data_IF_429927948388
#
_entry.id   IF_429927948388
#
_cell.length_a   1.000
_cell.length_b   1.000
_cell.length_c   1.000
_cell.angle_alpha   90.00
_cell.angle_beta   90.00
_cell.angle_gamma   90.00
#
_symmetry.space_group_name_H-M   'P 1'
#
loop_
_entity.id
_entity.type
_entity.pdbx_description
1 polymer ?
#
# COMPACT_ATOMS: atom_id res chain seq x y z
N UNK A 1 22.47 -23.05 -14.73
CA UNK A 1 22.25 -23.71 -13.42
C UNK A 1 21.24 -22.75 -13.08
N UNK A 2 19.65 -23.48 -13.10
CA UNK A 2 18.55 -22.55 -12.56
C UNK A 2 18.62 -23.03 -10.93
N UNK A 3 19.47 -21.48 -10.40
CA UNK A 3 19.19 -21.62 -8.94
C UNK A 3 18.57 -19.93 -8.20
N UNK A 4 17.83 -20.09 -7.92
CA UNK A 4 16.92 -19.32 -6.82
C UNK A 4 17.65 -17.96 -6.57
N UNK A 5 17.53 -16.66 -6.07
CA UNK A 5 18.52 -15.61 -5.63
C UNK A 5 17.60 -15.17 -4.31
N UNK A 6 17.47 -16.22 -3.17
CA UNK A 6 16.79 -15.17 -1.82
C UNK A 6 17.89 -14.03 -1.36
N UNK A 7 19.02 -14.80 -1.21
CA UNK A 7 19.85 -13.14 -0.79
C UNK A 7 20.67 -12.73 -2.00
N UNK A 8 21.79 -11.91 -1.62
CA UNK A 8 22.56 -11.18 -2.65
C UNK A 8 23.86 -12.01 -3.30
N UNK A 9 23.81 -13.36 -2.43
CA UNK A 9 24.23 -14.39 -3.13
C UNK A 9 23.66 -15.84 -3.77
N UNK A 10 23.62 -15.80 -5.00
CA UNK A 10 23.07 -17.32 -5.40
C UNK A 10 23.68 -18.52 -5.04
N UNK A 11 22.78 -19.41 -4.86
CA UNK A 11 22.61 -20.37 -3.90
C UNK A 11 23.57 -21.65 -5.37
N UNK A 12 24.13 -23.06 -4.78
CA UNK A 12 24.97 -23.98 -5.10
C UNK A 12 24.13 -24.64 -5.44
N UNK A 13 22.87 -25.04 -4.96
CA UNK A 13 21.31 -25.77 -5.75
C UNK A 13 20.10 -25.19 -5.13
N UNK A 14 19.16 -25.51 -6.31
CA UNK A 14 17.70 -25.12 -5.54
C UNK A 14 16.87 -26.31 -5.92
N UNK A 15 15.61 -26.46 -5.36
CA UNK A 15 14.71 -27.21 -5.91
C UNK A 15 13.61 -26.48 -6.69
N UNK A 16 13.54 -27.27 -7.90
CA UNK A 16 12.46 -26.22 -8.72
C UNK A 16 11.47 -26.79 -8.83
N UNK A 17 10.28 -25.95 -8.97
CA UNK A 17 8.91 -26.36 -8.78
C UNK A 17 8.35 -26.56 -10.19
N UNK A 18 8.65 -27.44 -11.47
CA UNK A 18 7.68 -27.18 -12.37
C UNK A 18 6.22 -27.05 -12.40
N UNK A 19 5.52 -25.75 -13.13
CA UNK A 19 3.96 -25.84 -13.24
C UNK A 19 3.61 -26.03 -14.09
N UNK A 20 2.50 -27.18 -14.49
CA UNK A 20 2.03 -27.43 -15.78
C UNK A 20 1.00 -26.28 -16.16
N UNK A 21 0.80 -25.53 -17.02
CA UNK A 21 -0.14 -24.70 -17.52
C UNK A 21 -0.68 -25.54 -18.70
N UNK A 22 -2.08 -25.18 -17.30
CA UNK A 22 -3.64 -25.59 -17.98
C UNK A 22 -4.15 -24.94 -19.17
N UNK A 23 -3.67 -24.17 -19.20
CA UNK A 23 -4.54 -22.28 -20.31
C UNK A 23 -3.25 -22.14 -21.54
N UNK A 24 -2.44 -23.28 -21.62
CA UNK A 24 -0.99 -22.85 -23.02
C UNK A 24 -1.93 -22.87 -23.91
N UNK A 25 -2.10 -21.99 -24.84
CA UNK A 25 -2.56 -22.32 -26.27
C UNK A 25 -1.37 -21.13 -27.15
N UNK A 26 -0.62 -21.80 -27.93
CA UNK A 26 0.23 -21.26 -29.27
C UNK A 26 -0.59 -20.27 -30.15
N UNK A 27 -1.68 -20.68 -30.38
CA UNK A 27 -2.27 -20.02 -31.22
C UNK A 27 -4.09 -19.45 -30.61
N UNK A 28 -4.07 -18.60 -29.98
CA UNK A 28 -5.22 -18.43 -29.11
C UNK A 28 -6.27 -17.99 -30.04
N UNK A 29 -7.34 -18.94 -30.46
CA UNK A 29 -8.64 -17.95 -30.89
C UNK A 29 -9.19 -16.86 -30.60
N UNK A 30 -9.86 -16.25 -31.22
CA UNK A 30 -11.18 -15.34 -30.26
C UNK A 30 -12.21 -16.25 -29.48
N UNK A 31 -12.50 -17.02 -30.02
CA UNK A 31 -13.71 -18.49 -29.79
C UNK A 31 -12.71 -18.97 -28.21
N UNK A 32 -11.77 -18.98 -28.37
CA UNK A 32 -11.13 -19.48 -27.08
C UNK A 32 -10.42 -18.95 -25.97
N UNK A 33 -10.60 -17.68 -26.68
CA UNK A 33 -10.32 -15.97 -25.08
C UNK A 33 -11.30 -16.14 -25.31
N UNK A 34 -12.55 -16.00 -25.41
CA UNK A 34 -13.72 -15.60 -24.94
C UNK A 34 -14.57 -16.49 -24.34
N UNK A 35 -14.19 -17.82 -24.65
CA UNK A 35 -14.44 -18.63 -23.36
C UNK A 35 -14.08 -18.92 -22.22
N UNK A 36 -12.76 -18.49 -22.06
CA UNK A 36 -12.26 -18.48 -20.84
C UNK A 36 -12.42 -17.24 -20.46
N UNK A 37 -12.77 -16.06 -20.89
CA UNK A 37 -13.15 -14.87 -20.40
C UNK A 37 -14.59 -14.95 -19.28
N UNK A 38 -15.19 -15.78 -20.27
CA UNK A 38 -16.38 -15.83 -19.43
C UNK A 38 -16.29 -16.94 -18.22
N UNK A 39 -15.04 -17.73 -18.06
CA UNK A 39 -15.25 -18.50 -16.83
C UNK A 39 -14.65 -17.84 -15.96
N UNK A 40 -13.43 -16.83 -16.26
CA UNK A 40 -12.47 -16.64 -15.35
C UNK A 40 -12.86 -14.80 -14.65
N UNK A 41 -13.57 -14.35 -15.19
CA UNK A 41 -13.57 -12.83 -15.60
C UNK A 41 -14.95 -13.05 -14.10
N UNK A 42 -14.85 -11.70 -13.68
CA UNK A 42 -15.84 -11.94 -12.26
C UNK A 42 -15.86 -12.46 -10.98
N UNK A 43 -14.52 -13.63 -11.51
CA UNK A 43 -14.52 -14.60 -10.38
C UNK A 43 -13.52 -14.29 -9.37
N UNK A 44 -13.43 -14.79 -8.13
CA UNK A 44 -12.92 -14.91 -7.40
C UNK A 44 -11.58 -16.11 -7.40
N UNK A 45 -10.19 -15.87 -7.66
CA UNK A 45 -9.55 -17.01 -7.82
C UNK A 45 -8.55 -16.52 -6.53
N UNK A 46 -7.66 -17.78 -6.67
CA UNK A 46 -6.22 -17.49 -5.31
C UNK A 46 -5.15 -17.52 -6.43
N UNK A 47 -4.24 -16.57 -5.76
CA UNK A 47 -2.98 -15.62 -6.40
C UNK A 47 -1.95 -15.79 -5.32
N UNK A 48 -0.45 -15.94 -5.48
CA UNK A 48 0.42 -15.57 -5.11
C UNK A 48 0.97 -17.01 -4.44
N UNK A 49 0.38 -18.31 -5.38
CA UNK A 49 0.91 -19.68 -5.26
C UNK A 49 2.73 -19.26 -4.54
N UNK A 50 3.06 -20.22 -3.33
CA UNK A 50 2.29 -21.02 -2.71
C UNK A 50 1.63 -20.11 -1.68
N UNK A 51 1.59 -18.76 -1.12
CA UNK A 51 1.10 -17.98 -0.11
C UNK A 51 -0.23 -17.40 -0.80
N UNK A 52 -1.37 -18.66 -0.76
CA UNK A 52 -2.53 -18.43 -1.64
C UNK A 52 -3.20 -17.59 -1.02
N UNK A 53 -3.78 -16.01 -2.05
CA UNK A 53 -4.63 -14.91 -1.20
C UNK A 53 -5.58 -14.69 -2.50
N UNK A 54 -7.18 -14.41 -1.87
CA UNK A 54 -7.91 -14.31 -2.41
C UNK A 54 -7.59 -12.55 -3.79
N UNK A 55 -8.48 -12.86 -5.10
CA UNK A 55 -8.50 -12.18 -5.67
C UNK A 55 -9.10 -12.19 -6.82
N UNK A 56 -10.10 -10.61 -6.97
CA UNK A 56 -11.37 -10.71 -8.05
C UNK A 56 -10.22 -10.41 -9.47
N UNK A 57 -10.58 -11.01 -10.39
CA UNK A 57 -10.68 -11.38 -12.32
C UNK A 57 -11.35 -10.15 -12.18
N UNK A 58 -10.12 -9.39 -12.95
CA UNK A 58 -10.45 -8.10 -13.73
C UNK A 58 -10.37 -8.16 -15.05
N UNK A 59 -9.53 -8.69 -15.42
CA UNK A 59 -9.38 -8.66 -17.31
C UNK A 59 -8.73 -10.25 -17.38
N UNK A 60 -8.42 -9.87 -18.76
CA UNK A 60 -7.73 -11.48 -19.12
C UNK A 60 -6.42 -10.33 -20.57
N UNK A 61 -5.01 -10.98 -20.50
CA UNK A 61 -4.71 -10.77 -21.72
C UNK A 61 -3.88 -11.67 -22.16
N UNK A 62 -3.95 -12.15 -23.66
CA UNK A 62 -3.01 -12.65 -24.02
C UNK A 62 -2.11 -12.48 -25.47
N UNK A 63 -1.69 -12.58 -26.18
CA UNK A 63 -0.71 -12.03 -27.50
C UNK A 63 -1.22 -11.77 -28.56
N UNK A 64 -3.01 -11.36 -28.28
CA UNK A 64 -3.86 -11.29 -29.58
C UNK A 64 -4.95 -10.22 -29.26
N UNK A 65 -5.35 -10.34 -27.65
CA UNK A 65 -6.74 -10.31 -27.38
C UNK A 65 -6.45 -9.87 -25.76
N UNK A 66 -7.21 -8.45 -25.21
CA UNK A 66 -7.16 -7.88 -24.05
C UNK A 66 -8.73 -8.20 -23.94
N UNK A 67 -9.07 -8.33 -22.45
CA UNK A 67 -10.39 -7.74 -22.32
C UNK A 67 -10.03 -7.31 -20.71
N UNK A 68 -11.17 -6.26 -20.30
CA UNK A 68 -10.88 -5.62 -18.88
C UNK A 68 -12.73 -5.38 -18.31
N UNK A 69 -12.89 -5.52 -17.22
CA UNK A 69 -13.84 -5.00 -16.47
C UNK A 69 -13.70 -3.57 -16.64
N UNK A 70 -14.99 -2.71 -17.16
CA UNK A 70 -15.08 -1.47 -16.48
C UNK A 70 -15.68 -1.35 -15.09
N UNK A 71 -15.38 -0.31 -14.61
CA UNK A 71 -15.80 0.03 -13.16
C UNK A 71 -16.93 -0.48 -12.54
N UNK A 72 -17.71 -1.17 -11.84
CA UNK A 72 -19.02 -1.46 -11.49
C UNK A 72 -19.79 -2.11 -12.49
N UNK A 73 -19.15 -2.70 -13.25
CA UNK A 73 -19.92 -3.66 -14.39
C UNK A 73 -19.41 -5.41 -14.15
N UNK A 74 -20.73 -6.32 -14.14
CA UNK A 74 -21.07 -7.46 -13.88
C UNK A 74 -20.92 -8.20 -14.95
N UNK A 75 -20.73 -7.58 -15.98
CA UNK A 75 -20.13 -8.54 -17.34
C UNK A 75 -19.32 -7.45 -18.07
N UNK A 76 -18.92 -8.09 -19.18
CA UNK A 76 -17.44 -7.52 -19.96
C UNK A 76 -18.34 -6.21 -20.57
N UNK A 77 -17.00 -5.23 -20.81
CA UNK A 77 -17.18 -3.76 -21.08
C UNK A 77 -16.25 -3.32 -21.90
N UNK A 78 -14.90 -3.82 -22.28
CA UNK A 78 -14.04 -3.70 -23.44
C UNK A 78 -13.09 -4.64 -23.67
N UNK A 79 -13.23 -5.09 -25.48
CA UNK A 79 -12.44 -6.17 -25.97
C UNK A 79 -11.55 -5.53 -26.60
N UNK A 80 -10.01 -5.53 -26.74
CA UNK A 80 -8.95 -5.14 -27.62
C UNK A 80 -8.69 -6.03 -28.39
N UNK A 81 -8.26 -5.99 -29.93
CA UNK A 81 -8.19 -6.90 -30.85
C UNK A 81 -6.55 -6.40 -31.13
N UNK A 82 -5.20 -7.23 -30.98
CA UNK A 82 -3.92 -7.03 -31.41
C UNK A 82 -3.92 -7.61 -32.83
N UNK A 83 -4.64 -7.18 -34.09
CA UNK A 83 -4.41 -7.55 -35.07
C UNK A 83 -3.32 -7.52 -36.00
N UNK A 84 -2.41 -7.79 -36.36
CA UNK A 84 -1.60 -7.21 -37.10
C UNK A 84 -2.08 -7.51 -38.99
N UNK A 85 -2.92 -6.10 -38.93
CA UNK A 85 -3.16 -6.33 -40.41
C UNK A 85 -2.46 -6.17 -41.72
N UNK A 86 -1.30 -5.67 -41.41
CA UNK A 86 0.13 -5.55 -42.28
C UNK A 86 1.10 -6.51 -42.12
N UNK A 87 1.68 -7.00 -42.86
CA UNK A 87 2.68 -8.00 -42.87
C UNK A 87 3.88 -7.20 -42.13
N UNK A 88 4.16 -6.15 -42.83
CA UNK A 88 5.40 -5.17 -43.04
C UNK A 88 6.00 -4.39 -41.24
N UNK A 89 4.51 -4.86 -41.04
CA UNK A 89 4.31 -3.95 -39.47
C UNK A 89 4.87 -5.00 -38.63
N UNK A 90 5.63 -5.33 -37.60
CA UNK A 90 6.03 -6.23 -36.85
C UNK A 90 5.22 -6.34 -35.56
N UNK A 91 5.56 -7.36 -34.53
CA UNK A 91 4.88 -7.32 -33.23
C UNK A 91 4.45 -5.77 -32.37
N UNK A 92 3.14 -5.50 -32.37
CA UNK A 92 3.05 -4.59 -31.94
C UNK A 92 3.16 -4.34 -30.63
N UNK A 93 3.53 -2.72 -30.15
CA UNK A 93 3.30 -2.46 -28.78
C UNK A 93 3.05 -3.48 -27.68
N UNK A 94 1.70 -3.95 -27.52
CA UNK A 94 0.84 -4.55 -26.56
C UNK A 94 1.50 -5.86 -26.92
N UNK A 95 1.67 -6.58 -28.28
CA UNK A 95 2.20 -7.80 -27.60
C UNK A 95 3.51 -7.92 -27.29
N UNK A 96 4.30 -7.14 -27.68
CA UNK A 96 6.03 -6.78 -27.08
C UNK A 96 5.39 -6.54 -25.17
N UNK A 97 4.89 -5.74 -25.17
CA UNK A 97 4.50 -5.41 -23.78
C UNK A 97 3.86 -6.81 -22.97
N UNK A 98 3.23 -7.40 -23.61
CA UNK A 98 2.71 -9.22 -23.32
C UNK A 98 3.59 -9.97 -22.60
N UNK A 99 4.81 -10.20 -23.84
CA UNK A 99 5.67 -11.34 -24.15
C UNK A 99 6.52 -10.28 -22.97
N UNK A 100 6.81 -9.09 -22.67
CA UNK A 100 8.25 -8.30 -21.72
C UNK A 100 7.01 -8.73 -20.44
N UNK A 101 5.84 -8.81 -19.95
CA UNK A 101 5.09 -8.98 -19.05
C UNK A 101 5.34 -10.66 -18.62
N UNK A 102 5.18 -11.01 -19.11
CA UNK A 102 5.25 -12.91 -18.94
C UNK A 102 6.58 -13.46 -18.94
N UNK A 103 7.75 -12.57 -19.27
CA UNK A 103 8.95 -12.86 -19.16
C UNK A 103 9.51 -12.27 -17.51
N UNK A 104 9.23 -11.30 -17.18
CA UNK A 104 9.30 -10.76 -16.40
C UNK A 104 8.73 -11.74 -14.73
N UNK A 105 7.44 -11.90 -15.02
CA UNK A 105 7.04 -12.53 -14.26
C UNK A 105 7.08 -13.80 -13.53
N UNK A 106 7.65 -14.50 -14.66
CA UNK A 106 8.52 -15.96 -14.70
C UNK A 106 9.61 -16.29 -14.38
N UNK A 107 10.62 -14.84 -14.56
CA UNK A 107 12.00 -14.35 -13.70
C UNK A 107 11.69 -14.50 -12.00
N UNK A 108 10.84 -13.12 -11.64
CA UNK A 108 10.64 -13.23 -10.76
C UNK A 108 10.06 -14.61 -10.05
N UNK A 109 9.49 -15.38 -10.29
CA UNK A 109 8.94 -17.03 -9.62
C UNK A 109 10.30 -17.49 -9.83
N UNK A 110 10.56 -17.62 -10.58
CA UNK A 110 11.81 -18.95 -10.89
C UNK A 110 13.14 -17.99 -9.92
N UNK A 111 13.19 -16.93 -9.63
CA UNK A 111 14.93 -16.29 -9.20
C UNK A 111 13.93 -15.72 -7.61
N UNK A 112 12.94 -15.30 -7.43
CA UNK A 112 12.55 -15.31 -5.93
C UNK A 112 12.10 -16.42 -5.39
N UNK A 113 11.44 -17.40 -5.65
CA UNK A 113 10.42 -18.38 -5.06
C UNK A 113 11.09 -20.03 -5.93
N UNK A 114 11.54 -20.38 -6.68
CA UNK A 114 12.55 -21.53 -7.66
C UNK A 114 10.94 -21.80 -8.03
N UNK A 115 10.22 -21.28 -8.38
CA UNK A 115 8.80 -21.78 -9.55
C UNK A 115 9.23 -21.48 -11.17
N UNK A 116 9.48 -23.07 -11.52
CA UNK A 116 9.68 -23.14 -13.14
C UNK A 116 7.98 -22.98 -13.86
N UNK A 117 7.83 -21.68 -14.06
CA UNK A 117 6.42 -21.41 -14.48
C UNK A 117 6.94 -21.62 -16.44
N UNK A 118 7.86 -21.92 -17.35
CA UNK A 118 7.87 -22.55 -18.57
C UNK A 118 7.32 -20.89 -19.12
N UNK A 119 6.60 -21.51 -20.62
CA UNK A 119 6.10 -20.68 -21.43
C UNK A 119 4.51 -20.10 -21.11
N UNK A 120 3.71 -19.06 -20.89
CA UNK A 120 2.50 -18.99 -20.73
C UNK A 120 2.05 -18.20 -22.14
N UNK A 121 0.81 -18.72 -22.25
CA UNK A 121 0.12 -17.98 -23.46
C UNK A 121 -1.12 -16.92 -22.34
N UNK A 122 -1.23 -16.72 -21.43
CA UNK A 122 -2.13 -15.99 -20.57
C UNK A 122 -2.00 -15.71 -19.47
N UNK A 123 -2.10 -14.04 -19.21
CA UNK A 123 -2.09 -13.49 -18.13
C UNK A 123 -3.74 -12.72 -17.76
N UNK A 124 -3.98 -12.92 -16.31
CA UNK A 124 -4.75 -12.62 -15.33
C UNK A 124 -4.29 -11.46 -15.10
N UNK A 125 -5.10 -10.94 -14.87
CA UNK A 125 -5.26 -9.41 -14.07
C UNK A 125 -6.28 -9.15 -12.90
N UNK A 126 -6.08 -9.15 -11.44
CA UNK A 126 -6.60 -9.17 -10.57
C UNK A 126 -6.60 -8.09 -9.72
N UNK A 127 -7.49 -8.27 -8.24
CA UNK A 127 -7.55 -7.25 -8.02
C UNK A 127 -7.52 -7.93 -6.76
N UNK A 128 -6.12 -7.98 -5.78
CA UNK A 128 -5.81 -8.95 -4.72
C UNK A 128 -6.62 -8.40 -3.45
N UNK A 129 -7.39 -9.18 -2.53
CA UNK A 129 -7.85 -8.65 -1.33
C UNK A 129 -7.21 -7.78 -0.71
N UNK A 130 -7.86 -6.70 -0.16
CA UNK A 130 -7.19 -5.40 0.52
C UNK A 130 -7.38 -5.53 1.80
N UNK A 131 -9.23 -6.15 2.28
CA UNK A 131 -9.41 -6.06 3.71
C UNK A 131 -11.06 -7.17 3.18
N UNK A 132 -10.69 -7.84 4.58
CA UNK A 132 -12.82 -7.53 4.67
C UNK A 132 -13.39 -7.04 5.86
N UNK A 133 -15.03 -6.52 5.24
CA UNK A 133 -15.79 -5.70 6.39
C UNK A 133 -17.27 -6.02 6.51
N UNK A 134 -17.82 -6.16 7.46
CA UNK A 134 -19.03 -6.05 7.59
C UNK A 134 -20.08 -5.37 6.79
N UNK A 135 -20.67 -5.74 6.01
CA UNK A 135 -22.12 -4.39 5.38
C UNK A 135 -23.09 -4.85 5.88
N UNK A 136 -23.94 -4.34 6.22
CA UNK A 136 -25.81 -4.02 6.08
C UNK A 136 -26.37 -4.92 5.12
N UNK A 137 -27.26 -5.73 4.93
CA UNK A 137 -27.61 -6.56 3.80
C UNK A 137 -29.01 -5.98 3.88
N UNK A 138 -29.75 -5.54 2.42
CA UNK A 138 -31.30 -5.64 2.27
C UNK A 138 -31.89 -6.00 3.34
N UNK A 139 -31.79 -7.53 3.79
CA UNK A 139 -32.63 -8.07 5.23
C UNK A 139 -31.95 -7.51 6.60
N UNK A 140 -31.43 -6.62 6.76
CA UNK A 140 -30.75 -6.21 7.92
C UNK A 140 -29.73 -6.90 8.60
N UNK A 141 -29.36 -7.97 8.18
CA UNK A 141 -28.37 -9.00 8.64
C UNK A 141 -27.05 -8.32 8.11
N UNK A 142 -25.86 -8.41 8.89
CA UNK A 142 -24.32 -7.94 8.77
C UNK A 142 -23.95 -9.25 7.99
N UNK A 143 -23.45 -8.73 6.77
CA UNK A 143 -22.67 -9.92 6.02
C UNK A 143 -21.49 -9.68 5.47
N UNK A 144 -20.24 -10.63 6.06
CA UNK A 144 -18.97 -10.25 5.80
C UNK A 144 -18.38 -9.60 3.95
N UNK A 145 -18.50 -8.40 3.58
CA UNK A 145 -17.70 -8.14 2.17
C UNK A 145 -16.04 -7.85 1.97
N UNK A 146 -16.39 -8.28 0.59
CA UNK A 146 -14.42 -8.30 0.27
C UNK A 146 -14.03 -6.86 -0.23
N UNK A 147 -13.48 -6.47 0.22
CA UNK A 147 -12.73 -5.02 -0.47
C UNK A 147 -11.82 -5.53 -1.00
N UNK A 148 -11.42 -5.11 -2.38
CA UNK A 148 -10.47 -5.32 -3.29
C UNK A 148 -9.46 -4.31 -3.31
N UNK A 149 -8.15 -4.70 -3.61
CA UNK A 149 -7.24 -3.62 -4.07
C UNK A 149 -7.23 -2.57 -5.53
N UNK A 150 -7.38 -1.05 -5.00
CA UNK A 150 -7.63 -0.16 -6.22
C UNK A 150 -7.01 -0.41 -7.37
N UNK A 151 -5.39 -1.13 -7.06
CA UNK A 151 -4.76 -1.49 -8.19
C UNK A 151 -5.07 -2.55 -8.54
N UNK A 152 -4.40 -2.69 -9.99
CA UNK A 152 -4.26 -4.25 -10.48
C UNK A 152 -2.90 -4.91 -10.88
N UNK A 153 -2.75 -6.04 -10.36
CA UNK A 153 -1.83 -6.69 -10.69
C UNK A 153 -2.27 -7.75 -11.82
N UNK A 154 -1.01 -7.76 -11.88
CA UNK A 154 -1.25 -9.19 -13.14
C UNK A 154 -0.06 -10.56 -12.75
N UNK A 155 -0.96 -11.74 -12.90
CA UNK A 155 -0.26 -13.26 -12.41
C UNK A 155 -0.31 -13.90 -14.04
N UNK A 156 0.69 -14.94 -13.53
CA UNK A 156 0.57 -15.75 -14.83
C UNK A 156 -1.13 -17.02 -14.54
N UNK A 157 -1.42 -16.66 -15.84
CA UNK A 157 -2.74 -18.42 -15.61
C UNK A 157 -2.25 -19.40 -14.92
N UNK A 158 -1.73 -20.05 -15.59
CA UNK A 158 -1.07 -21.02 -14.47
C UNK A 158 -1.10 -21.27 -12.36
N UNK A 159 -0.53 -20.12 -12.43
CA UNK A 159 0.31 -20.45 -10.99
C UNK A 159 -1.39 -19.95 -10.37
N UNK A 160 -2.41 -19.47 -11.12
CA UNK A 160 -3.89 -19.42 -10.34
C UNK A 160 -4.93 -20.86 -9.61
N UNK A 161 -4.41 -20.95 -8.14
CA UNK A 161 -5.36 -21.72 -7.86
C UNK A 161 -7.60 -21.39 -7.58
N UNK A 162 -7.65 -22.08 -8.56
CA UNK A 162 -9.59 -22.38 -7.67
C UNK A 162 -10.26 -23.46 -6.86
N UNK A 163 -11.54 -23.00 -6.76
CA UNK A 163 -12.30 -23.64 -6.03
C UNK A 163 -11.91 -24.50 -4.42
N UNK A 164 -10.65 -23.96 -4.11
CA UNK A 164 -10.43 -24.64 -2.80
C UNK A 164 -11.21 -24.51 -1.46
N UNK A 165 -11.53 -25.06 -0.88
CA UNK A 165 -12.29 -25.44 0.72
C UNK A 165 -11.30 -24.49 1.43
N UNK A 166 -11.93 -23.00 2.15
CA UNK A 166 -11.32 -22.39 2.59
C UNK A 166 -12.46 -22.44 3.74
N UNK A 167 -11.99 -22.63 5.19
CA UNK A 167 -12.40 -22.82 6.71
C UNK A 167 -12.22 -21.75 7.47
N UNK A 168 -12.48 -20.98 7.58
CA UNK A 168 -12.08 -19.47 8.49
C UNK A 168 -13.33 -19.78 9.91
N UNK A 169 -13.31 -19.79 10.99
CA UNK A 169 -14.02 -20.59 12.05
C UNK A 169 -14.14 -19.26 12.82
N UNK A 170 -13.63 -18.33 12.36
CA UNK A 170 -13.04 -17.05 13.37
C UNK A 170 -14.10 -16.03 12.45
N UNK A 171 -14.65 -15.79 11.21
CA UNK A 171 -15.17 -15.54 10.76
C UNK A 171 -16.57 -15.96 10.24
N UNK A 172 -17.56 -15.34 10.96
CA UNK A 172 -18.98 -16.02 10.28
C UNK A 172 -19.73 -15.16 9.08
N UNK A 173 -19.77 -15.96 7.99
CA UNK A 173 -20.41 -14.88 6.64
C UNK A 173 -21.58 -13.61 7.28
N UNK A 174 -22.25 -14.06 8.09
CA UNK A 174 -23.30 -13.37 8.72
C UNK A 174 -23.29 -13.74 10.13
N UNK A 175 -23.61 -12.34 10.63
CA UNK A 175 -23.77 -11.93 12.60
C UNK A 175 -24.73 -10.87 12.32
N UNK A 176 -25.18 -11.11 13.70
CA UNK A 176 -26.20 -10.11 14.55
C UNK A 176 -25.48 -8.82 14.79
N UNK A 177 -26.34 -7.92 15.63
CA UNK A 177 -25.79 -6.74 15.46
C UNK A 177 -24.79 -6.66 17.10
N UNK A 178 -25.21 -7.63 17.91
CA UNK A 178 -24.69 -8.23 19.36
C UNK A 178 -23.53 -8.87 19.23
N UNK A 179 -23.56 -9.67 18.13
CA UNK A 179 -22.30 -10.46 17.89
C UNK A 179 -21.57 -9.89 17.33
N UNK A 180 -21.93 -8.53 16.23
CA UNK A 180 -21.22 -7.71 16.02
C UNK A 180 -20.55 -6.59 16.58
N UNK A 181 -21.24 -6.10 17.85
CA UNK A 181 -20.65 -5.39 18.69
C UNK A 181 -21.15 -5.62 20.03
N UNK A 182 -20.51 -6.59 20.70
CA UNK A 182 -20.67 -6.84 21.98
C UNK A 182 -20.14 -6.16 23.10
N UNK A 183 -20.71 -5.81 24.36
CA UNK A 183 -20.33 -4.95 25.27
C UNK A 183 -18.96 -5.05 25.53
N UNK A 184 -18.29 -3.54 26.25
CA UNK A 184 -17.46 -4.05 26.40
C UNK A 184 -16.12 -3.32 24.86
N UNK A 185 -16.64 -3.44 23.90
CA UNK A 185 -15.86 -3.52 22.43
C UNK A 185 -15.56 -2.03 22.17
N UNK A 186 -13.98 -1.46 22.11
CA UNK A 186 -13.48 -0.47 21.32
C UNK A 186 -14.26 -0.09 20.56
N UNK A 187 -14.46 0.83 19.79
CA UNK A 187 -15.23 1.48 18.20
C UNK A 187 -14.50 2.80 18.60
N UNK A 188 -14.50 3.40 17.12
CA UNK A 188 -14.10 4.72 16.71
C UNK A 188 -15.72 5.72 16.05
N UNK A 189 -15.50 6.51 16.37
CA UNK A 189 -17.02 6.95 15.41
C UNK A 189 -16.11 7.65 14.18
N UNK A 190 -17.31 7.31 13.39
CA UNK A 190 -17.16 7.89 11.76
C UNK A 190 -18.14 8.74 11.21
N UNK A 191 -18.89 9.12 11.86
CA UNK A 191 -19.61 11.09 12.27
C UNK A 191 -19.37 12.19 12.93
N UNK A 192 -19.63 13.61 12.85
CA UNK A 192 -19.50 14.29 12.99
C UNK A 192 -20.60 14.50 14.53
N UNK A 193 -20.66 15.10 15.42
CA UNK A 193 -19.24 16.15 15.83
C UNK A 193 -18.28 15.66 16.25
N UNK A 194 -18.30 14.03 16.70
CA UNK A 194 -17.41 13.21 17.27
C UNK A 194 -16.64 12.63 16.32
N UNK A 195 -16.44 12.80 15.20
CA UNK A 195 -15.13 11.46 13.88
C UNK A 195 -13.88 11.42 14.46
N UNK A 196 -13.73 10.34 14.89
CA UNK A 196 -12.44 9.39 15.35
C UNK A 196 -12.09 9.66 16.84
N UNK A 197 -13.09 10.11 17.37
CA UNK A 197 -13.20 9.55 18.83
C UNK A 197 -13.52 8.16 19.35
N UNK A 198 -12.89 7.54 19.88
CA UNK A 198 -12.95 6.38 20.36
C UNK A 198 -14.10 6.03 21.67
N UNK A 199 -14.90 4.96 21.39
CA UNK A 199 -15.74 4.90 22.25
C UNK A 199 -15.95 3.45 22.69
N UNK A 200 -16.70 3.21 23.93
CA UNK A 200 -17.34 1.48 24.08
C UNK A 200 -18.20 1.18 23.66
N UNK A 201 -18.91 0.34 23.15
CA UNK A 201 -20.16 -0.34 23.74
C UNK A 201 -20.50 -0.27 24.78
N UNK A 202 -21.57 -0.33 24.89
CA UNK A 202 -22.46 -0.50 26.27
C UNK A 202 -23.62 -1.91 26.42
N UNK A 203 -23.79 -2.02 27.79
CA UNK A 203 -24.75 -3.27 27.14
C UNK A 203 -26.51 -2.23 27.13
N UNK A 204 -26.98 -3.03 26.22
CA UNK A 204 -28.34 -2.63 25.36
C UNK A 204 -28.95 -3.15 26.84
N UNK A 205 -29.38 -1.93 27.36
CA UNK A 205 -30.74 -2.51 28.38
C UNK A 205 -32.00 -2.40 28.12
N UNK A 206 -32.97 -2.95 28.01
CA UNK A 206 -33.90 -3.02 27.89
C UNK A 206 -34.98 -1.85 28.48
N UNK A 207 -34.64 -0.71 29.06
CA UNK A 207 -35.03 0.41 29.95
C UNK A 207 -35.85 1.05 28.80
N UNK A 208 -37.41 1.01 28.96
CA UNK A 208 -38.49 1.51 28.38
C UNK A 208 -38.65 1.35 27.16
N UNK A 209 -40.51 0.81 27.10
CA UNK A 209 -40.86 0.12 25.71
C UNK A 209 -41.24 1.59 24.52
N UNK A 210 -40.73 2.46 25.18
CA UNK A 210 -40.74 3.77 24.24
C UNK A 210 -39.36 4.42 23.24
N UNK A 211 -38.16 3.34 23.58
CA UNK A 211 -36.86 3.57 23.00
C UNK A 211 -36.58 2.49 22.75
N UNK A 212 -37.38 1.88 21.96
CA UNK A 212 -37.20 0.51 21.15
C UNK A 212 -36.02 1.08 19.45
N UNK A 213 -35.09 1.70 20.28
CA UNK A 213 -33.84 1.82 18.95
C UNK A 213 -34.10 0.89 17.87
N UNK A 214 -34.22 1.67 16.55
CA UNK A 214 -34.51 0.55 15.50
C UNK A 214 -33.02 -0.44 15.35
N UNK A 215 -33.49 -2.17 14.96
CA UNK A 215 -32.26 -2.65 15.28
C UNK A 215 -30.91 -3.02 14.54
N UNK A 216 -30.56 -1.16 14.08
CA UNK A 216 -28.90 -0.91 13.69
C UNK A 216 -28.17 -0.37 14.66
N UNK A 217 -28.99 0.45 15.82
CA UNK A 217 -28.39 1.12 16.86
C UNK A 217 -28.18 0.68 18.09
N UNK A 218 -26.65 1.35 18.33
CA UNK A 218 -25.36 0.75 19.30
C UNK A 218 -25.30 1.92 20.54
N UNK A 219 -25.70 1.35 21.28
CA UNK A 219 -25.47 2.17 22.65
C UNK A 219 -24.13 2.22 23.16
N UNK A 220 -23.72 3.76 22.97
CA UNK A 220 -21.72 3.82 22.89
C UNK A 220 -21.70 4.46 24.19
N UNK A 221 -20.71 4.64 24.76
CA UNK A 221 -19.89 6.11 25.86
C UNK A 221 -18.57 6.30 24.77
N UNK A 222 -18.82 7.64 24.34
CA UNK A 222 -17.78 8.20 23.51
C UNK A 222 -16.73 9.31 24.39
N UNK A 223 -15.62 8.66 24.38
CA UNK A 223 -14.63 9.50 24.85
C UNK A 223 -14.14 10.90 23.92
N UNK A 224 -14.84 12.02 24.64
CA UNK A 224 -14.84 13.56 23.69
C UNK A 224 -13.50 13.49 23.84
N UNK A 225 -12.99 13.95 22.24
CA UNK A 225 -11.67 14.87 22.09
C UNK A 225 -11.61 15.67 20.98
N UNK A 226 -11.35 16.71 21.48
CA UNK A 226 -11.17 17.74 20.34
C UNK A 226 -9.93 17.73 19.76
N UNK A 227 -9.19 18.08 18.50
CA UNK A 227 -8.06 18.15 18.08
C UNK A 227 -7.29 19.40 18.04
N UNK A 228 -5.49 19.68 18.20
CA UNK A 228 -5.46 21.34 18.13
C UNK A 228 -5.44 21.51 16.74
N UNK A 229 -5.29 22.92 16.73
CA UNK A 229 -5.43 23.89 15.54
C UNK A 229 -3.75 24.27 15.31
N UNK A 230 -3.15 23.26 13.84
CA UNK A 230 -1.74 23.44 14.04
C UNK A 230 -1.49 24.70 12.21
N UNK A 231 -2.49 24.83 12.21
CA UNK A 231 -2.58 25.43 11.07
C UNK A 231 -1.67 26.65 11.15
N UNK A 232 -1.10 27.47 11.85
CA UNK A 232 -0.14 28.43 12.20
C UNK A 232 1.20 27.50 12.52
N UNK A 233 1.55 26.47 12.71
CA UNK A 233 2.65 25.94 12.62
C UNK A 233 3.25 25.51 10.87
N UNK A 234 2.17 25.05 10.59
CA UNK A 234 2.10 24.44 9.14
C UNK A 234 2.59 25.89 8.62
N UNK A 235 2.42 26.85 9.03
CA UNK A 235 2.45 27.96 7.85
C UNK A 235 3.90 29.07 8.39
N UNK A 236 4.54 28.24 9.39
CA UNK A 236 5.87 28.86 9.98
C UNK A 236 6.91 28.16 9.60
N UNK A 237 6.64 26.43 9.47
CA UNK A 237 7.68 25.73 9.10
C UNK A 237 8.12 25.62 7.29
N UNK A 238 9.11 26.71 6.77
CA UNK A 238 9.51 26.75 5.48
C UNK A 238 9.05 24.94 5.10
N UNK A 239 8.13 25.16 3.88
CA UNK A 239 8.30 23.66 3.16
C UNK A 239 9.91 23.44 2.49
N UNK A 240 10.41 22.06 3.26
CA UNK A 240 11.76 21.54 2.84
C UNK A 240 12.14 22.28 1.86
N UNK A 241 12.91 23.95 1.21
CA UNK A 241 13.87 23.37 0.18
C UNK A 241 15.14 23.59 0.59
N UNK A 242 15.17 22.77 -1.03
CA UNK A 242 16.32 21.75 -1.36
C UNK A 242 17.87 22.90 -1.10
N UNK A 243 17.54 23.73 0.28
CA UNK A 243 18.81 24.54 0.15
C UNK A 243 20.81 24.00 0.02
N UNK A 244 20.14 22.77 1.21
CA UNK A 244 21.66 22.52 1.67
C UNK A 244 21.96 20.91 -0.26
N UNK A 245 21.27 21.14 -0.71
CA UNK A 245 21.82 20.66 -1.62
C UNK A 245 22.31 21.57 -3.07
N UNK A 246 21.58 23.07 -2.52
CA UNK A 246 22.14 23.74 -3.75
C UNK A 246 23.90 24.19 -3.04
N UNK A 247 23.95 24.27 -1.94
CA UNK A 247 24.95 24.45 -1.39
C UNK A 247 26.29 23.44 -1.65
N UNK A 248 26.24 22.18 -1.49
CA UNK A 248 26.70 21.24 -1.58
C UNK A 248 27.08 21.17 -3.09
N UNK A 249 26.29 21.07 -4.25
CA UNK A 249 26.73 21.36 -5.38
C UNK A 249 27.77 22.34 -6.10
N UNK A 250 27.34 23.39 -5.09
CA UNK A 250 28.63 24.38 -5.50
C UNK A 250 29.71 24.04 -4.85
N UNK A 251 29.68 23.80 -3.74
CA UNK A 251 31.06 23.49 -2.86
C UNK A 251 31.60 22.32 -3.82
N UNK A 252 31.09 21.03 -4.43
CA UNK A 252 31.23 20.46 -5.53
C UNK A 252 32.24 20.83 -6.77
N UNK A 253 31.24 21.92 -7.27
CA UNK A 253 31.80 22.32 -8.28
C UNK A 253 32.76 23.66 -7.90
N UNK A 254 33.23 24.23 -7.07
CA UNK A 254 34.12 24.69 -6.64
C UNK A 254 35.48 23.90 -6.30
N UNK A 255 35.41 22.80 -5.87
CA UNK A 255 36.26 22.06 -5.69
C UNK A 255 37.05 21.00 -6.40
N UNK A 256 36.34 20.54 -6.98
CA UNK A 256 36.29 19.64 -8.31
C UNK A 256 35.75 20.13 -10.15
N UNK A 257 36.36 21.24 -10.53
CA UNK A 257 36.01 21.89 -11.23
C UNK A 257 35.98 20.88 -12.70
N UNK A 258 37.37 20.07 -12.40
CA UNK A 258 37.96 19.39 -13.83
C UNK A 258 37.00 18.15 -14.15
N UNK A 259 36.53 17.22 -13.02
CA UNK A 259 35.64 16.15 -12.82
C UNK A 259 34.08 16.65 -13.07
N UNK A 260 33.69 17.96 -13.21
CA UNK A 260 32.63 18.50 -13.81
C UNK A 260 32.60 18.79 -15.54
N UNK A 261 33.90 19.26 -15.59
CA UNK A 261 34.15 19.62 -17.07
C UNK A 261 34.39 18.18 -17.87
N UNK A 262 34.93 17.19 -17.20
CA UNK A 262 35.19 16.09 -17.93
C UNK A 262 33.60 15.33 -18.50
N UNK A 263 32.56 14.98 -17.34
CA UNK A 263 31.80 14.80 -17.13
C UNK A 263 31.27 15.48 -18.46
N UNK A 264 30.95 16.88 -18.62
CA UNK A 264 30.09 17.63 -19.24
C UNK A 264 30.73 17.63 -20.97
N UNK A 265 31.97 17.01 -21.18
CA UNK A 265 32.89 16.99 -22.55
C UNK A 265 32.18 15.42 -23.04
N UNK A 266 32.27 14.84 -22.11
CA UNK A 266 31.74 13.15 -22.50
C UNK A 266 30.36 12.99 -22.42
N UNK A 267 29.78 12.36 -23.57
CA UNK A 267 27.92 11.96 -23.71
C UNK A 267 27.79 10.55 -23.39
N UNK A 268 29.15 9.83 -23.14
CA UNK A 268 28.87 8.45 -22.63
C UNK A 268 29.35 8.53 -20.94
N UNK A 269 29.59 6.58 -20.69
CA UNK A 269 30.57 6.57 -19.63
C UNK A 269 32.18 7.22 -19.55
N UNK A 270 32.51 7.69 -19.10
CA UNK A 270 33.44 8.71 -18.60
C UNK A 270 34.25 7.73 -17.58
N UNK A 271 35.76 7.42 -18.45
CA UNK A 271 36.74 6.12 -17.23
C UNK A 271 37.14 7.54 -16.18
N UNK A 272 37.92 5.94 -15.39
CA UNK A 272 38.59 7.14 -14.51
C UNK A 272 39.97 7.53 -14.95
N UNK A 273 40.84 7.37 -15.53
CA UNK A 273 41.77 7.66 -16.17
C UNK A 273 41.27 9.16 -17.54
N UNK A 274 40.20 9.22 -17.66
CA UNK A 274 39.36 10.55 -18.38
C UNK A 274 39.29 11.60 -17.16
N UNK A 275 38.74 11.36 -15.76
CA UNK A 275 37.69 12.11 -14.57
C UNK A 275 39.57 12.31 -14.22
N UNK A 276 40.83 11.60 -13.82
CA UNK A 276 41.81 11.78 -13.09
C UNK A 276 43.02 11.22 -13.82
N UNK A 277 43.43 12.31 -14.78
CA UNK A 277 44.53 11.54 -15.73
C UNK A 277 45.94 12.24 -14.73
N UNK A 278 46.45 11.70 -14.73
CA UNK A 278 48.16 11.36 -14.62
C UNK A 278 48.55 10.93 -13.03
N UNK A 279 49.83 11.34 -12.69
CA UNK A 279 50.48 10.34 -11.90
C UNK A 279 49.62 10.76 -10.36
N UNK A 280 49.25 11.77 -9.90
CA UNK A 280 48.17 12.38 -9.12
C UNK A 280 47.03 11.82 -8.94
N UNK A 281 46.33 11.17 -10.02
CA UNK A 281 45.43 10.85 -10.39
C UNK A 281 44.45 10.47 -9.54
N UNK A 282 45.34 9.32 -8.48
CA UNK A 282 44.42 7.96 -7.37
C UNK A 282 44.54 8.72 -6.47
N UNK A 283 45.07 10.25 -5.54
CA UNK A 283 44.84 11.21 -4.74
C UNK A 283 43.97 11.99 -4.80
N UNK A 284 43.85 12.55 -5.90
CA UNK A 284 42.90 13.11 -6.59
C UNK A 284 40.97 12.86 -5.97
N UNK A 285 40.85 11.45 -6.60
CA UNK A 285 39.91 10.72 -6.55
C UNK A 285 39.96 10.25 -4.74
N UNK A 286 40.80 9.96 -4.33
CA UNK A 286 40.51 9.67 -2.53
C UNK A 286 39.96 11.19 -2.43
N UNK A 287 40.84 12.18 -2.80
CA UNK A 287 39.99 13.64 -1.99
C UNK A 287 38.54 14.15 -2.40
N UNK A 288 38.37 13.64 -3.29
CA UNK A 288 36.99 13.68 -4.16
C UNK A 288 36.32 12.68 -2.96
N UNK A 289 36.56 11.36 -2.76
CA UNK A 289 35.44 10.85 -2.05
C UNK A 289 35.32 10.87 -0.78
N UNK A 290 36.30 11.41 -0.29
CA UNK A 290 36.62 11.63 1.06
C UNK A 290 35.60 13.41 1.48
N UNK A 291 36.11 14.32 0.35
CA UNK A 291 34.91 15.15 0.59
C UNK A 291 33.87 14.54 0.36
N UNK A 292 33.17 13.93 -0.48
CA UNK A 292 31.66 13.48 -0.50
C UNK A 292 31.16 12.50 0.50
N UNK A 293 31.53 11.62 1.22
CA UNK A 293 32.25 10.83 2.60
C UNK A 293 31.71 11.71 3.89
N UNK A 294 32.72 12.85 4.09
CA UNK A 294 32.62 14.08 4.88
C UNK A 294 31.00 15.08 4.86
N UNK A 295 30.94 15.02 3.50
CA UNK A 295 28.90 15.60 3.37
C UNK A 295 28.50 15.60 4.21
N UNK A 296 27.01 16.45 4.47
CA UNK A 296 25.67 16.23 5.58
C UNK A 296 24.77 15.30 4.38
N UNK A 297 25.30 15.04 3.32
CA UNK A 297 24.23 14.04 2.25
C UNK A 297 24.99 12.73 2.61
N UNK A 298 26.16 11.90 2.87
CA UNK A 298 26.49 11.00 2.91
C UNK A 298 26.36 10.81 4.49
N UNK A 299 26.09 11.46 5.46
CA UNK A 299 26.04 11.25 6.80
C UNK A 299 24.24 11.51 7.27
N UNK A 300 23.43 11.78 6.13
CA UNK A 300 22.08 11.74 5.71
C UNK A 300 21.77 10.15 5.95
N UNK A 301 20.52 9.93 6.47
CA UNK A 301 19.59 8.72 5.94
C UNK A 301 18.99 8.32 4.74
N UNK A 302 19.14 7.67 3.62
CA UNK A 302 18.62 7.10 2.71
C UNK A 302 17.12 7.22 2.86
N UNK A 303 16.42 7.76 1.56
CA UNK A 303 15.07 7.38 1.51
C UNK A 303 14.52 7.45 0.34
N UNK A 304 13.25 7.20 -0.07
CA UNK A 304 12.59 7.00 -1.27
C UNK A 304 12.21 8.34 -1.77
N UNK A 305 12.51 7.97 -2.98
CA UNK A 305 11.99 9.65 -3.86
C UNK A 305 10.68 10.09 -3.45
N UNK A 306 10.39 10.67 -3.61
CA UNK A 306 9.24 11.68 -2.97
C UNK A 306 8.92 11.88 -1.70
N UNK A 307 9.35 11.56 -0.56
CA UNK A 307 9.70 11.12 0.62
C UNK A 307 9.54 12.43 1.28
N UNK A 308 8.63 12.91 2.21
CA UNK A 308 8.21 14.34 3.18
C UNK A 308 9.09 14.06 4.30
N UNK A 309 9.67 15.04 5.49
CA UNK A 309 9.89 15.02 6.43
C UNK A 309 10.08 15.84 7.27
N UNK A 310 9.04 16.39 7.92
CA UNK A 310 9.45 17.51 9.41
C UNK A 310 11.38 17.32 9.61
N UNK A 311 11.66 18.38 9.72
CA UNK A 311 12.86 18.78 10.47
C UNK A 311 12.50 18.68 11.82
N UNK A 312 13.39 18.58 12.43
CA UNK A 312 13.27 18.01 13.80
C UNK A 312 13.06 19.29 15.08
N UNK A 313 13.14 19.99 14.78
CA UNK A 313 12.60 21.86 15.14
C UNK A 313 11.48 21.93 14.86
N UNK A 314 10.61 21.60 13.63
CA UNK A 314 9.35 22.16 13.73
C UNK A 314 8.50 20.80 14.51
N UNK A 315 9.13 19.19 14.67
CA UNK A 315 8.79 18.34 15.19
C UNK A 315 8.72 18.71 16.99
N UNK A 316 9.88 19.23 17.27
CA UNK A 316 9.68 19.86 18.70
C UNK A 316 8.66 20.95 18.86
N UNK A 317 8.30 21.78 18.00
CA UNK A 317 7.29 22.75 18.33
C UNK A 317 6.25 22.02 18.29
N UNK A 318 5.76 21.23 17.51
CA UNK A 318 4.22 20.32 17.19
C UNK A 318 4.19 19.97 18.51
N UNK A 319 5.24 18.83 19.12
CA UNK A 319 4.95 18.29 20.41
C UNK A 319 4.61 19.50 21.51
N UNK A 320 5.33 19.70 21.57
CA UNK A 320 5.18 21.27 22.72
C UNK A 320 3.84 21.83 22.62
N UNK A 321 3.53 22.36 21.50
CA UNK A 321 2.16 22.92 21.13
C UNK A 321 0.36 21.79 21.69
N UNK A 322 1.01 20.50 21.24
CA UNK A 322 0.23 19.36 21.48
C UNK A 322 0.23 18.88 22.71
N UNK A 323 1.07 19.03 23.42
CA UNK A 323 0.88 19.02 25.08
C UNK A 323 0.70 20.09 26.15
N UNK A 324 0.80 20.78 25.66
CA UNK A 324 0.29 22.25 26.22
C UNK A 324 -1.54 22.14 25.76
N UNK A 325 -1.95 21.86 24.77
CA UNK A 325 -3.46 21.75 24.66
C UNK A 325 -4.12 20.55 25.14
N UNK A 326 -3.65 19.59 25.27
CA UNK A 326 -3.81 18.23 25.84
C UNK A 326 -3.99 18.59 27.38
N UNK A 327 -3.22 19.36 27.98
CA UNK A 327 -3.09 19.75 29.04
C UNK A 327 -4.23 20.45 30.01
N UNK A 328 -4.85 21.58 28.43
CA UNK A 328 -5.52 21.96 28.86
C UNK A 328 -7.23 21.61 28.13
N UNK A 329 -6.85 21.02 28.09
CA UNK A 329 -8.51 20.02 27.39
C UNK A 329 -8.95 19.31 28.80
N UNK A 330 -10.12 19.21 28.94
CA UNK A 330 -11.01 18.65 29.51
C UNK A 330 -12.33 18.15 29.00
N UNK A 331 -12.23 16.72 28.60
CA UNK A 331 -13.47 15.69 28.01
C UNK A 331 -14.35 15.16 29.26
N UNK A 332 -15.70 15.17 29.12
CA UNK A 332 -16.41 14.07 29.61
C UNK A 332 -17.12 13.63 28.84
N UNK A 333 -16.97 11.65 29.76
CA UNK A 333 -17.62 10.73 28.48
C UNK A 333 -18.82 10.92 28.01
N UNK A 334 -19.96 11.09 26.73
CA UNK A 334 -21.03 11.21 26.13
C UNK A 334 -21.75 10.28 26.10
N UNK A 335 -22.83 9.70 26.28
CA UNK A 335 -23.56 8.32 26.21
C UNK A 335 -24.20 8.68 24.75
N UNK A 336 -24.44 7.84 24.12
CA UNK A 336 -25.64 8.47 22.70
C UNK A 336 -25.57 6.67 22.35
N UNK A 337 -26.76 6.90 21.23
CA UNK A 337 -27.08 5.78 20.31
C UNK A 337 -26.76 6.22 19.34
N UNK A 338 -25.82 4.85 18.54
CA UNK A 338 -25.34 5.47 16.86
C UNK A 338 -25.85 4.32 16.17
N UNK A 339 -25.66 4.20 15.17
CA UNK A 339 -26.16 3.83 13.92
C UNK A 339 -25.18 2.67 13.94
N UNK A 340 -24.51 1.26 13.88
CA UNK A 340 -23.67 0.55 13.51
C UNK A 340 -23.08 1.10 12.24
N UNK A 341 -23.43 1.31 11.15
CA UNK A 341 -22.76 2.33 9.83
C UNK A 341 -21.52 3.11 9.94
N UNK A 342 -21.88 3.67 11.56
CA UNK A 342 -21.47 4.83 11.85
C UNK A 342 -20.02 4.71 12.88
N UNK A 343 -20.26 3.59 13.39
CA UNK A 343 -18.96 2.97 14.30
C UNK A 343 -18.20 2.24 13.41
N UNK A 344 -17.02 2.61 13.43
CA UNK A 344 -15.53 1.54 13.16
C UNK A 344 -14.73 0.59 13.91
N UNK A 345 -15.38 -0.84 14.30
CA UNK A 345 -15.03 -1.49 14.80
C UNK A 345 -13.52 -2.10 14.22
N UNK A 346 -12.68 -1.43 15.11
CA UNK A 346 -11.07 -2.79 14.86
C UNK A 346 -11.30 -3.94 14.46
N UNK A 347 -11.10 -4.30 13.54
CA UNK A 347 -10.77 -6.17 12.89
C UNK A 347 -9.35 -6.21 12.75
N UNK A 348 -8.93 -6.79 12.88
CA UNK A 348 -7.10 -7.61 12.25
C UNK A 348 -7.30 -7.98 10.83
N UNK A 349 -8.75 -8.20 10.36
CA UNK A 349 -8.49 -8.46 9.27
C UNK A 349 -9.19 -7.58 8.16
N UNK A 350 -9.63 -6.25 8.48
CA UNK A 350 -9.85 -5.37 7.78
C UNK A 350 -8.88 -4.95 6.51
N UNK A 351 -8.05 -5.38 6.86
CA UNK A 351 -6.58 -4.42 6.17
C UNK A 351 -6.35 -3.05 6.20
N UNK A 352 -5.58 -2.29 5.50
CA UNK A 352 -5.14 -1.37 5.44
C UNK A 352 -6.03 -0.67 4.33
N UNK A 353 -7.53 -0.87 3.70
CA UNK A 353 -8.27 -0.23 3.13
C UNK A 353 -9.25 0.96 3.76
N UNK A 354 -9.12 2.12 3.69
CA UNK A 354 -10.09 3.04 4.39
C UNK A 354 -11.31 3.18 4.10
N UNK A 355 -12.28 3.27 5.57
CA UNK A 355 -13.30 3.25 5.72
C UNK A 355 -14.03 4.21 4.45
N UNK A 356 -13.99 4.78 4.08
CA UNK A 356 -14.97 6.05 3.91
C UNK A 356 -13.75 6.37 2.38
N UNK A 357 -14.05 6.37 1.37
CA UNK A 357 -13.42 6.53 0.41
C UNK A 357 -11.79 6.73 -0.30
N UNK A 358 -11.10 7.46 -1.35
CA UNK A 358 -10.18 7.64 -0.99
C UNK A 358 -9.25 8.39 -0.14
N UNK A 359 -8.44 8.33 0.83
CA UNK A 359 -8.54 9.25 1.70
C UNK A 359 -6.80 9.70 1.65
N UNK A 360 -6.49 10.51 1.30
CA UNK A 360 -5.20 11.44 0.80
C UNK A 360 -4.42 12.08 1.99
N UNK A 361 -3.25 11.14 2.71
CA UNK A 361 -2.67 11.62 4.03
C UNK A 361 -1.73 12.80 3.81
N UNK A 362 -1.63 13.50 4.04
CA UNK A 362 -0.18 14.49 4.42
C UNK A 362 0.43 14.90 5.63
N UNK A 363 1.88 15.42 5.42
CA UNK A 363 2.29 15.99 6.18
C UNK A 363 1.79 16.57 7.04
N UNK A 364 1.75 16.96 8.51
CA UNK A 364 0.77 17.94 9.54
C UNK A 364 -0.89 17.00 9.63
N UNK A 365 -1.03 16.12 8.87
CA UNK A 365 -2.46 15.72 8.85
C UNK A 365 -2.43 15.08 10.91
N UNK A 366 -3.37 15.24 11.27
CA UNK A 366 -4.19 15.07 12.24
C UNK A 366 -4.18 13.39 12.44
N UNK A 367 -3.47 11.96 12.76
CA UNK A 367 -4.07 10.76 12.73
C UNK A 367 -4.44 9.99 14.31
N UNK A 368 -5.14 8.67 14.36
CA UNK A 368 -5.10 8.24 15.38
C UNK A 368 -5.01 6.63 14.81
N UNK A 369 -4.51 5.65 15.73
CA UNK A 369 -4.32 4.25 15.42
C UNK A 369 -5.54 3.57 15.84
N UNK A 370 -6.00 2.49 15.18
CA UNK A 370 -7.31 1.65 14.40
C UNK A 370 -6.99 0.38 15.06
N UNK A 371 -5.88 -0.09 14.78
CA UNK A 371 -5.35 -1.45 14.29
C UNK A 371 -5.30 -2.19 16.07
N UNK A 372 -5.60 -3.16 16.47
CA UNK A 372 -5.53 -4.61 17.55
C UNK A 372 -4.39 -4.85 17.26
N UNK A 373 -3.59 -5.07 18.52
CA UNK A 373 -2.26 -6.14 18.55
C UNK A 373 -1.42 -5.84 18.37
N UNK A 374 -1.25 -4.16 18.06
CA UNK A 374 0.10 -3.33 17.46
C UNK A 374 1.23 -2.80 18.51
N UNK A 375 2.44 -3.16 18.22
CA UNK A 375 3.19 -2.25 19.26
C UNK A 375 2.55 -0.67 19.70
N UNK A 376 1.59 0.12 19.19
CA UNK A 376 0.88 1.32 19.07
C UNK A 376 -0.32 1.02 19.46
N UNK A 377 -0.76 1.54 21.04
CA UNK A 377 -1.37 1.76 21.45
C UNK A 377 -3.15 1.63 20.23
N UNK A 378 -4.28 0.90 20.66
CA UNK A 378 -5.06 1.46 20.46
C UNK A 378 -5.72 2.69 20.43
N UNK A 379 -6.23 3.70 19.35
CA UNK A 379 -6.62 5.05 19.73
C UNK A 379 -5.42 6.30 20.29
N UNK A 380 -4.87 5.68 20.14
CA UNK A 380 -3.39 6.25 20.33
C UNK A 380 -3.30 7.63 19.07
N UNK A 381 -3.62 8.83 19.10
CA UNK A 381 -3.29 10.12 18.45
C UNK A 381 -2.05 10.66 18.15
N UNK A 382 -2.15 11.56 17.18
CA UNK A 382 -0.34 11.88 16.85
C UNK A 382 -0.92 12.48 15.42
N UNK A 383 0.03 13.23 15.09
CA UNK A 383 0.44 14.13 13.52
C UNK A 383 1.38 13.24 12.64
N UNK A 384 1.06 13.48 11.16
CA UNK A 384 1.84 12.60 10.21
C UNK A 384 3.53 13.80 10.39
N UNK A 385 4.09 13.51 10.94
CA UNK A 385 5.64 14.05 10.56
C UNK A 385 6.27 13.83 9.02
N UNK A 386 6.28 12.54 8.77
CA UNK A 386 6.64 12.20 7.50
C UNK A 386 5.84 10.93 6.91
N UNK A 387 6.40 10.79 5.16
CA UNK A 387 5.47 10.55 4.50
C UNK A 387 6.65 9.52 3.38
N UNK A 388 6.45 8.17 3.37
CA UNK A 388 7.36 7.58 2.75
C UNK A 388 6.71 6.98 1.51
N UNK A 389 6.01 7.45 0.39
CA UNK A 389 5.51 6.90 -0.54
C UNK A 389 5.94 5.28 -1.11
N UNK A 390 5.24 4.63 -1.78
CA UNK A 390 5.01 3.43 -2.10
C UNK A 390 4.25 3.22 -3.54
N UNK A 391 5.11 1.74 -4.17
CA UNK A 391 3.96 1.80 -5.73
C UNK A 391 2.64 1.49 -5.29
N UNK A 392 2.09 0.65 -4.04
CA UNK A 392 0.97 0.40 -3.32
C UNK A 392 0.57 0.79 -2.73
N UNK A 393 -0.45 1.75 -2.68
CA UNK A 393 -0.89 2.71 -1.20
C UNK A 393 -0.94 1.83 -0.39
N UNK A 394 -1.31 0.74 0.04
CA UNK A 394 -1.01 -0.46 1.41
C UNK A 394 0.43 -0.24 2.09
N UNK A 395 1.63 0.28 1.00
CA UNK A 395 2.74 0.16 1.79
C UNK A 395 3.62 1.42 1.97
N UNK A 396 2.46 2.32 1.60
CA UNK A 396 3.00 3.96 2.12
C UNK A 396 3.35 3.84 3.32
N UNK A 397 4.48 4.04 3.97
CA UNK A 397 4.45 4.28 5.54
C UNK A 397 4.30 5.70 5.56
N UNK A 398 4.33 5.76 6.90
CA UNK A 398 3.78 7.41 7.74
C UNK A 398 4.70 7.31 9.28
N UNK A 399 5.42 8.67 9.02
CA UNK A 399 6.58 8.67 10.42
C UNK A 399 5.29 9.40 11.07
N UNK A 400 4.66 8.88 12.42
CA UNK A 400 4.28 9.75 13.16
C UNK A 400 4.68 10.06 14.21
N UNK A 401 4.28 11.27 14.36
CA UNK A 401 4.78 11.77 16.18
C UNK A 401 3.47 11.81 16.73
N UNK A 402 3.43 10.90 17.87
CA UNK A 402 2.42 10.39 19.01
C UNK A 402 2.34 11.62 19.99
N UNK A 403 0.74 11.63 20.37
CA UNK A 403 0.89 12.95 21.55
C UNK A 403 1.23 12.64 22.69
N UNK A 404 1.22 11.29 22.95
CA UNK A 404 1.16 10.21 24.51
C UNK A 404 2.44 9.19 24.72
N UNK A 405 3.44 9.04 25.01
CA UNK A 405 4.50 8.64 25.20
C UNK A 405 3.87 6.84 25.67
N UNK A 406 4.51 5.52 24.71
CA UNK A 406 3.44 4.66 25.38
C UNK A 406 5.43 3.88 24.96
N UNK A 407 5.06 2.34 25.30
CA UNK A 407 5.66 1.22 25.79
C UNK A 407 6.58 0.89 23.83
N UNK A 408 7.57 1.35 23.43
CA UNK A 408 7.66 1.06 22.22
C UNK A 408 8.15 1.67 20.63
N UNK A 409 7.38 2.94 21.46
CA UNK A 409 7.90 4.37 20.66
C UNK A 409 9.31 4.69 20.77
N UNK A 410 9.95 5.37 19.45
CA UNK A 410 10.84 5.71 19.38
C UNK A 410 10.93 6.83 20.15
N UNK A 411 12.22 7.54 20.86
CA UNK A 411 12.49 8.94 20.81
C UNK A 411 12.85 9.54 19.63
N UNK A 412 12.30 10.72 19.12
CA UNK A 412 12.73 11.59 17.91
C UNK A 412 13.81 12.37 17.89
#
# INVERSE_FOLDING_TARGET
NRVGRVYEQAFQQSIILEVPDAFFCPHPSYEWFKKIAQELLNKIVYVDWPHLKEALVVGLSCGRFRVSLLPGASSMLKLEVFTNDNPLQGTTREQREFVATAKGLRSDLLYKWGIDAGRSSLLVHCKPIAGRRYVVTSCGEWSLSYEWSPATQTYLAQTLVRDIAVCDPTLPKTCSLDQLFPAGTKVFMLGQPHHGCCATVLENSPSNKADAGTNDEVLVRVETRHEPDLSRLKSSVPGHKYLHDTCMIQAYNAKFPRVVEAVCRTRGDVTEEELFPGPDGEAECDSLVDFLMESEGARSVRRSFGSELLVPEAVAELLHEVDNYNKLQHSQPVEMRVKAQMLFKPNPLQGSVPVKGPVETKVWDRVFHVREGHVVPLGARGTVIGLQPASQPTDVLYDVAFDEVFSGGQTL
#
